data_IF_868873263235
#
_entry.id   IF_868873263235
#
_cell.length_a   1.000
_cell.length_b   1.000
_cell.length_c   1.000
_cell.angle_alpha   90.00
_cell.angle_beta   90.00
_cell.angle_gamma   90.00
#
_symmetry.space_group_name_H-M   'P 1'
#
loop_
_entity.id
_entity.type
_entity.pdbx_description
1 polymer ?
#
# COMPACT_ATOMS: atom_id res chain seq x y z
N UNK A 1 19.91 -49.73 -30.13
CA UNK A 1 19.96 -47.76 -30.39
C UNK A 1 18.23 -48.10 -29.77
N UNK A 2 18.35 -47.36 -28.56
CA UNK A 2 17.19 -46.76 -27.69
C UNK A 2 16.52 -46.07 -28.41
N UNK A 3 15.65 -45.64 -28.81
CA UNK A 3 14.50 -44.97 -29.48
C UNK A 3 14.28 -43.93 -28.39
N UNK A 4 14.05 -42.75 -28.69
CA UNK A 4 13.65 -41.53 -28.21
C UNK A 4 12.17 -41.41 -27.84
N UNK A 5 11.45 -42.30 -27.10
CA UNK A 5 9.89 -42.19 -26.58
C UNK A 5 9.60 -40.67 -26.33
N UNK A 6 10.18 -39.81 -26.55
CA UNK A 6 9.05 -38.49 -26.06
C UNK A 6 8.12 -38.09 -26.32
N UNK A 7 6.80 -38.95 -26.13
CA UNK A 7 5.61 -38.44 -27.19
C UNK A 7 4.60 -37.56 -26.15
N UNK A 8 5.07 -36.02 -26.07
CA UNK A 8 4.73 -35.20 -25.59
C UNK A 8 3.06 -35.52 -25.91
N UNK A 9 2.33 -35.65 -24.98
CA UNK A 9 0.69 -35.86 -25.37
C UNK A 9 0.10 -34.44 -25.35
N UNK A 10 -0.62 -34.29 -26.16
CA UNK A 10 -2.02 -33.03 -26.13
C UNK A 10 -2.38 -32.28 -24.81
N UNK A 11 -2.53 -33.24 -24.12
CA UNK A 11 -2.47 -33.04 -22.54
C UNK A 11 -1.20 -31.87 -21.86
N UNK A 12 -0.34 -32.55 -22.46
CA UNK A 12 1.33 -32.35 -21.69
C UNK A 12 1.74 -30.93 -22.16
N UNK A 13 1.15 -30.65 -23.81
CA UNK A 13 1.16 -29.41 -23.95
C UNK A 13 0.15 -28.60 -23.96
N UNK A 14 -0.73 -28.63 -23.74
CA UNK A 14 -1.86 -27.68 -22.87
C UNK A 14 -1.33 -27.51 -21.86
N UNK A 15 -0.60 -28.02 -20.75
CA UNK A 15 0.00 -27.63 -19.61
C UNK A 15 1.15 -27.01 -19.43
N UNK A 16 2.16 -27.37 -20.55
CA UNK A 16 2.87 -26.52 -20.44
C UNK A 16 2.39 -25.17 -21.51
N UNK A 17 1.56 -25.16 -22.10
CA UNK A 17 1.15 -23.76 -22.73
C UNK A 17 0.33 -23.03 -21.33
N UNK A 18 -0.15 -23.54 -20.35
CA UNK A 18 -0.99 -22.89 -19.24
C UNK A 18 0.47 -22.31 -18.38
N UNK A 19 1.24 -23.38 -18.21
CA UNK A 19 2.86 -23.39 -17.22
C UNK A 19 3.22 -21.67 -17.47
N UNK A 20 3.64 -21.60 -18.90
CA UNK A 20 4.06 -20.79 -19.57
C UNK A 20 3.28 -19.49 -19.42
N UNK A 21 1.87 -19.46 -19.71
CA UNK A 21 1.17 -18.07 -20.20
C UNK A 21 1.12 -17.60 -18.71
N UNK A 22 1.43 -18.42 -17.48
CA UNK A 22 1.46 -18.19 -15.81
C UNK A 22 2.68 -17.60 -16.21
N UNK A 23 3.48 -18.18 -16.17
CA UNK A 23 4.92 -17.66 -16.02
C UNK A 23 5.22 -16.31 -16.76
N UNK A 24 4.86 -15.61 -17.97
CA UNK A 24 4.63 -14.82 -18.43
C UNK A 24 4.12 -13.41 -17.65
N UNK A 25 3.26 -13.98 -17.00
CA UNK A 25 1.95 -13.21 -16.60
C UNK A 25 2.78 -12.74 -14.98
N UNK A 26 2.89 -13.64 -14.54
CA UNK A 26 4.04 -13.26 -13.09
C UNK A 26 4.78 -12.53 -13.23
N UNK A 27 5.96 -12.90 -14.60
CA UNK A 27 7.04 -11.88 -14.73
C UNK A 27 6.28 -10.51 -15.25
N UNK A 28 5.73 -10.14 -15.71
CA UNK A 28 5.09 -8.97 -16.12
C UNK A 28 4.56 -8.47 -14.76
N UNK A 29 3.82 -9.38 -13.87
CA UNK A 29 3.27 -8.11 -12.48
C UNK A 29 4.75 -7.77 -11.61
N UNK A 30 5.43 -8.97 -11.69
CA UNK A 30 6.58 -8.78 -10.86
C UNK A 30 8.05 -7.61 -11.73
N UNK A 31 8.15 -7.60 -12.48
CA UNK A 31 8.63 -6.51 -13.15
C UNK A 31 7.44 -5.20 -13.04
N UNK A 32 6.34 -4.78 -13.38
CA UNK A 32 6.21 -3.61 -12.95
C UNK A 32 5.78 -3.24 -11.62
N UNK A 33 6.01 -3.85 -10.68
CA UNK A 33 5.80 -4.22 -9.34
C UNK A 33 7.33 -3.50 -8.60
N UNK A 34 8.01 -3.91 -9.20
CA UNK A 34 9.83 -3.55 -9.20
C UNK A 34 9.93 -2.05 -9.50
N UNK A 35 9.25 -1.97 -10.87
CA UNK A 35 9.28 -0.34 -11.51
C UNK A 35 8.74 1.13 -10.11
N UNK A 36 7.41 0.31 -9.80
CA UNK A 36 7.07 0.66 -8.99
C UNK A 36 7.47 1.21 -7.32
N UNK A 37 8.29 0.20 -7.14
CA UNK A 37 9.00 0.61 -5.89
C UNK A 37 10.19 1.30 -5.92
N UNK A 38 10.49 1.10 -7.11
CA UNK A 38 11.75 2.32 -7.56
C UNK A 38 11.11 3.77 -7.48
N UNK A 39 10.02 3.63 -8.32
CA UNK A 39 9.26 5.26 -7.60
C UNK A 39 9.06 5.60 -6.41
N UNK A 40 9.10 4.51 -6.35
CA UNK A 40 8.25 4.86 -4.71
C UNK A 40 9.31 4.92 -3.67
N UNK A 41 10.69 4.95 -4.09
CA UNK A 41 12.00 4.89 -3.21
C UNK A 41 12.23 6.13 -2.59
N UNK A 42 12.18 7.40 -3.53
CA UNK A 42 12.69 8.64 -2.97
C UNK A 42 11.70 9.10 -2.77
N UNK A 43 10.38 8.99 -2.68
CA UNK A 43 8.98 9.45 -2.01
C UNK A 43 8.84 8.95 -0.53
N UNK A 44 9.40 7.78 -0.10
CA UNK A 44 9.32 7.69 1.24
C UNK A 44 10.07 8.27 2.13
N UNK A 45 11.61 8.58 1.79
CA UNK A 45 12.46 9.67 2.48
C UNK A 45 11.80 11.00 2.97
N UNK A 46 11.40 11.73 1.69
CA UNK A 46 10.59 13.07 0.96
C UNK A 46 9.46 12.91 2.51
N UNK A 47 8.23 11.92 2.20
CA UNK A 47 7.47 11.83 2.95
C UNK A 47 7.49 12.11 4.65
N UNK A 48 8.82 11.15 5.46
CA UNK A 48 9.16 11.07 6.49
C UNK A 48 10.07 12.55 6.92
N UNK A 49 10.36 13.09 5.68
CA UNK A 49 11.17 14.80 6.19
C UNK A 49 9.69 15.28 6.13
N UNK A 50 8.82 15.51 5.79
CA UNK A 50 7.52 16.12 5.86
C UNK A 50 6.63 15.94 7.30
N UNK A 51 6.55 15.05 7.31
CA UNK A 51 6.01 14.46 8.84
C UNK A 51 6.23 14.80 10.15
N UNK A 52 5.22 15.89 10.66
CA UNK A 52 5.95 16.40 12.29
C UNK A 52 5.91 15.24 13.23
N UNK A 53 7.00 15.44 13.85
CA UNK A 53 7.42 14.36 14.71
C UNK A 53 7.17 15.02 16.14
N UNK A 54 6.05 14.52 16.73
CA UNK A 54 5.92 14.15 18.22
C UNK A 54 6.08 13.06 19.03
N UNK A 55 5.95 12.29 18.22
CA UNK A 55 6.67 10.82 18.75
C UNK A 55 7.28 9.95 18.17
N UNK A 56 7.45 10.52 16.70
CA UNK A 56 7.96 9.36 15.82
C UNK A 56 7.09 8.44 14.77
N UNK A 57 6.11 8.23 15.77
CA UNK A 57 5.27 6.82 15.44
C UNK A 57 4.91 6.65 13.50
N UNK A 58 4.23 8.15 13.53
CA UNK A 58 3.59 8.41 12.26
C UNK A 58 4.36 8.29 11.03
N UNK A 59 6.04 8.88 11.31
CA UNK A 59 7.04 8.66 10.40
C UNK A 59 7.80 7.52 10.23
N UNK A 60 7.70 6.61 11.68
CA UNK A 60 7.91 4.94 11.54
C UNK A 60 7.10 4.22 10.77
N UNK A 61 5.75 4.01 10.45
CA UNK A 61 4.77 4.11 9.64
C UNK A 61 4.61 3.96 8.34
N UNK A 62 5.75 4.93 7.61
CA UNK A 62 5.61 5.47 6.48
C UNK A 62 6.47 4.23 5.82
N UNK A 63 5.68 3.81 4.51
CA UNK A 63 6.16 2.72 4.18
C UNK A 63 5.16 2.43 2.97
N UNK A 64 5.32 1.37 2.25
CA UNK A 64 4.53 0.90 0.66
C UNK A 64 4.05 -0.54 1.07
N UNK A 65 2.99 -0.43 0.41
CA UNK A 65 2.18 -1.81 0.54
C UNK A 65 1.59 -1.93 -0.97
N UNK A 66 1.23 -3.12 -1.14
CA UNK A 66 0.39 -3.81 -2.09
C UNK A 66 -1.16 -3.59 -2.08
N UNK A 67 -1.99 -2.99 -2.74
CA UNK A 67 -3.37 -2.53 -2.77
C UNK A 67 -4.33 -4.05 -3.17
N UNK A 68 -5.23 -4.41 -2.43
CA UNK A 68 -6.01 -5.55 -2.12
C UNK A 68 -6.82 -5.31 -3.21
N UNK A 69 -6.90 -6.78 -3.40
CA UNK A 69 -8.33 -6.41 -4.91
C UNK A 69 -9.25 -5.77 -4.63
N UNK A 70 -9.98 -5.97 -3.22
CA UNK A 70 -11.40 -4.96 -3.36
C UNK A 70 -11.30 -3.81 -3.08
N UNK A 71 -9.71 -2.99 -2.67
CA UNK A 71 -9.37 -1.39 -2.47
C UNK A 71 -9.38 -0.93 -4.13
N UNK A 72 -8.32 -2.08 -5.01
CA UNK A 72 -8.54 -1.25 -6.34
C UNK A 72 -9.80 -1.55 -7.02
N UNK A 73 -10.77 -2.57 -7.21
CA UNK A 73 -12.12 -2.78 -7.52
C UNK A 73 -12.96 -1.12 -7.25
N UNK A 74 -12.68 -0.78 -5.89
CA UNK A 74 -13.51 0.58 -5.33
C UNK A 74 -13.32 1.77 -5.63
N UNK A 75 -11.50 1.67 -6.13
CA UNK A 75 -11.07 2.65 -6.69
C UNK A 75 -10.88 2.47 -8.38
N UNK A 76 -12.11 1.65 -8.40
CA UNK A 76 -11.50 1.94 -10.71
C UNK A 76 -10.44 1.20 -10.67
N UNK A 77 -9.50 0.56 -10.54
CA UNK A 77 -8.29 0.09 -10.72
C UNK A 77 -8.50 -1.58 -11.46
N UNK A 78 -7.84 -2.20 -12.04
CA UNK A 78 -7.88 -2.94 -12.54
C UNK A 78 -8.11 -4.28 -11.32
N UNK A 79 -8.33 -5.81 -11.04
CA UNK A 79 -7.70 -6.24 -10.12
C UNK A 79 -6.73 -6.91 -10.06
N UNK A 80 -5.88 -6.81 -10.90
CA UNK A 80 -4.85 -8.02 -11.52
C UNK A 80 -3.70 -6.67 -11.68
N UNK A 81 -4.06 -5.49 -11.82
CA UNK A 81 -2.51 -4.82 -12.39
C UNK A 81 -1.96 -4.23 -11.15
N UNK A 82 -0.79 -4.28 -10.91
CA UNK A 82 0.24 -4.09 -9.78
C UNK A 82 -0.32 -2.38 -9.54
N UNK A 83 -0.75 -2.83 -7.68
CA UNK A 83 -0.89 -1.06 -7.63
C UNK A 83 0.06 -0.82 -6.54
N UNK A 84 0.78 -0.20 -6.25
CA UNK A 84 1.67 0.40 -4.88
C UNK A 84 0.57 1.47 -4.10
N UNK A 85 0.26 1.39 -2.62
CA UNK A 85 0.24 2.40 -1.86
C UNK A 85 1.62 2.83 -0.87
N UNK A 86 1.58 3.91 -1.08
CA UNK A 86 2.33 4.86 -0.50
C UNK A 86 1.83 5.50 1.19
N UNK A 87 2.49 5.40 2.30
CA UNK A 87 1.83 6.43 3.30
C UNK A 87 2.20 6.32 4.39
N UNK A 88 1.13 5.68 5.67
CA UNK A 88 0.80 5.07 6.97
C UNK A 88 0.50 4.30 6.54
N UNK A 89 1.36 2.62 6.76
CA UNK A 89 1.05 1.43 6.37
C UNK A 89 0.96 0.37 7.76
N UNK A 90 2.26 0.67 8.49
CA UNK A 90 2.62 -0.19 9.71
C UNK A 90 2.18 0.46 11.19
N UNK A 91 1.23 -0.79 11.50
CA UNK A 91 0.82 -0.55 13.24
C UNK A 91 2.60 -0.40 13.95
N UNK A 92 1.74 1.27 14.83
CA UNK A 92 2.56 0.86 15.73
C UNK A 92 1.90 1.00 17.22
N UNK A 93 3.04 0.06 17.66
CA UNK A 93 2.20 -0.10 19.39
C UNK A 93 0.98 -0.97 19.35
N UNK A 94 0.80 -1.75 18.24
CA UNK A 94 -0.65 -2.00 17.95
C UNK A 94 -1.79 -1.18 16.97
N UNK A 95 -1.26 0.22 17.15
CA UNK A 95 -2.17 0.96 16.52
C UNK A 95 -1.65 1.55 15.19
N UNK A 96 -3.15 1.35 14.15
CA UNK A 96 -2.55 2.12 12.60
C UNK A 96 -2.15 3.41 12.80
N UNK A 97 -1.85 3.87 11.94
CA UNK A 97 -0.96 5.07 11.82
C UNK A 97 -1.94 6.04 11.13
N UNK A 98 -2.91 5.46 9.86
CA UNK A 98 -3.40 6.10 8.73
C UNK A 98 -4.45 7.39 9.73
N UNK A 99 -5.08 7.20 10.24
CA UNK A 99 -6.09 7.78 10.95
C UNK A 99 -5.27 9.22 11.40
N UNK A 100 -4.17 9.11 11.80
CA UNK A 100 -3.19 10.10 12.26
C UNK A 100 -2.82 11.00 11.12
N UNK A 101 -2.31 9.89 10.07
CA UNK A 101 -1.57 10.69 8.60
C UNK A 101 -3.03 11.40 8.22
N UNK A 102 -4.32 10.89 7.99
CA UNK A 102 -5.23 11.46 7.51
C UNK A 102 -5.30 13.09 8.59
N UNK A 103 -5.36 12.86 10.04
CA UNK A 103 -5.57 14.01 10.40
C UNK A 103 -4.49 15.25 9.83
N UNK A 104 -3.05 14.55 10.11
CA UNK A 104 -1.66 15.89 9.36
C UNK A 104 -2.21 16.17 8.25
N UNK A 105 -2.37 15.30 7.22
CA UNK A 105 -2.94 15.88 6.08
C UNK A 105 -3.64 17.07 5.67
N UNK A 106 -4.77 16.33 6.15
CA UNK A 106 -5.91 17.30 6.70
C UNK A 106 -6.19 18.57 7.37
N UNK A 107 -5.58 18.55 8.36
CA UNK A 107 -5.79 19.20 9.59
C UNK A 107 -7.94 18.62 10.04
N UNK A 108 -8.11 19.77 11.34
CA UNK A 108 -9.21 19.19 11.91
C UNK A 108 -10.10 20.74 12.12
N UNK A 109 -10.85 21.02 12.06
CA UNK A 109 -11.18 22.27 11.98
C UNK A 109 -11.84 22.37 13.81
N UNK A 110 -11.91 23.27 14.51
CA UNK A 110 -12.14 23.83 15.65
C UNK A 110 -13.80 23.53 16.03
N UNK A 111 -13.98 22.91 16.90
CA UNK A 111 -15.72 22.67 16.90
C UNK A 111 -16.16 21.80 17.71
N UNK A 112 -17.48 22.02 18.63
CA UNK A 112 -17.91 21.19 19.18
C UNK A 112 -18.08 19.62 18.37
N UNK A 113 -17.77 19.09 19.75
CA UNK A 113 -17.60 17.24 18.93
C UNK A 113 -18.44 16.25 19.73
N UNK A 114 -19.70 15.89 19.42
CA UNK A 114 -20.41 14.80 20.64
C UNK A 114 -19.75 13.56 19.97
N UNK A 115 -19.29 12.68 21.14
CA UNK A 115 -18.96 11.59 21.17
C UNK A 115 -19.83 10.63 21.73
N UNK A 116 -20.34 9.61 21.56
CA UNK A 116 -21.09 8.75 21.99
C UNK A 116 -19.92 7.42 22.64
N UNK A 117 -19.98 7.26 24.05
CA UNK A 117 -19.21 6.56 24.73
C UNK A 117 -20.04 5.53 25.28
N UNK A 118 -19.82 3.95 24.71
CA UNK A 118 -20.12 2.66 25.25
C UNK A 118 -19.72 2.95 27.28
N UNK A 119 -20.30 2.73 27.76
CA UNK A 119 -20.01 2.73 29.57
C UNK A 119 -19.81 1.05 29.55
N UNK A 120 -18.34 1.01 29.45
CA UNK A 120 -17.84 -0.54 30.13
C UNK A 120 -18.08 -0.43 31.59
N UNK A 121 -18.60 -1.29 32.23
CA UNK A 121 -19.25 -1.70 33.29
C UNK A 121 -20.28 -2.36 33.88
N UNK A 122 -20.91 -3.01 34.44
CA UNK A 122 -21.83 -3.75 35.40
C UNK A 122 -22.93 -4.15 34.94
N UNK A 123 -23.79 -5.34 34.33
CA UNK A 123 -24.98 -5.22 33.84
C UNK A 123 -26.14 -4.57 34.50
N UNK A 124 -26.06 -3.86 35.45
CA UNK A 124 -26.99 -2.95 36.12
C UNK A 124 -26.66 -1.92 35.61
N UNK A 125 -26.10 -0.92 34.88
CA UNK A 125 -25.93 0.37 34.30
C UNK A 125 -26.41 0.02 32.96
N UNK A 126 -26.62 -1.08 32.47
CA UNK A 126 -27.27 -1.36 31.23
C UNK A 126 -28.58 -1.51 30.68
N UNK A 127 -28.92 -1.08 31.53
CA UNK A 127 -31.15 -1.20 32.21
C UNK A 127 -31.48 -0.24 31.32
N UNK A 128 -31.23 0.74 31.22
CA UNK A 128 -32.06 2.62 30.95
C UNK A 128 -31.50 3.25 29.60
N UNK A 129 -29.97 2.93 29.75
CA UNK A 129 -29.34 3.92 28.05
C UNK A 129 -28.17 3.64 28.30
N UNK A 130 -27.80 2.92 27.06
CA UNK A 130 -26.82 1.85 26.55
C UNK A 130 -25.53 2.90 26.27
N UNK A 131 -26.00 4.24 26.61
CA UNK A 131 -24.99 5.18 25.65
C UNK A 131 -24.75 6.20 26.33
N UNK A 132 -23.88 6.81 26.79
CA UNK A 132 -23.67 8.45 27.09
C UNK A 132 -23.32 9.35 26.07
N UNK A 133 -23.86 10.87 25.93
CA UNK A 133 -23.00 11.50 24.78
C UNK A 133 -22.60 12.54 25.69
N UNK A 134 -21.00 12.81 25.24
CA UNK A 134 -20.29 13.78 25.84
C UNK A 134 -20.44 14.76 24.83
N UNK A 135 -20.51 15.94 25.08
CA UNK A 135 -19.69 17.47 24.17
C UNK A 135 -18.91 17.78 24.52
N UNK A 136 -17.48 18.11 23.96
CA UNK A 136 -16.20 18.64 24.20
C UNK A 136 -15.90 19.73 22.83
N UNK A 137 -15.22 21.05 23.17
CA UNK A 137 -14.79 21.45 22.46
C UNK A 137 -13.53 21.19 22.06
N UNK A 138 -13.49 20.83 20.62
CA UNK A 138 -11.79 20.81 20.07
C UNK A 138 -10.99 22.17 19.54
N UNK A 139 -10.24 22.34 19.95
CA UNK A 139 -9.39 23.12 19.78
C UNK A 139 -9.03 23.61 17.63
N UNK A 140 -9.20 22.24 17.41
CA UNK A 140 -8.85 21.81 15.88
C UNK A 140 -7.44 21.56 16.03
N UNK A 141 -7.27 21.96 14.57
CA UNK A 141 -5.47 21.49 14.21
C UNK A 141 -5.28 21.73 12.99
N UNK A 142 -4.13 22.95 12.54
CA UNK A 142 -4.35 23.41 11.01
C UNK A 142 -3.58 22.28 10.20
N UNK A 143 -3.73 21.54 9.47
CA UNK A 143 -3.28 21.09 8.23
C UNK A 143 -1.82 21.37 7.78
N UNK A 144 -0.91 20.08 7.71
CA UNK A 144 0.14 19.82 7.96
C UNK A 144 0.78 18.36 6.45
N UNK A 145 0.27 18.75 5.26
CA UNK A 145 0.27 18.02 4.59
C UNK A 145 2.28 17.67 3.89
N UNK A 146 2.17 16.29 4.27
CA UNK A 146 3.31 16.14 3.79
C UNK A 146 3.54 14.69 2.76
N UNK A 147 2.24 14.42 2.18
CA UNK A 147 2.10 12.94 1.54
C UNK A 147 2.26 14.10 0.18
N UNK A 148 1.39 15.35 -0.05
CA UNK A 148 1.12 15.65 -1.52
C UNK A 148 2.92 16.61 -1.79
N UNK A 149 3.38 16.93 -0.84
CA UNK A 149 4.82 17.75 -1.23
C UNK A 149 5.86 16.92 -1.59
N UNK A 150 5.43 15.66 -1.17
CA UNK A 150 6.50 14.76 -1.66
C UNK A 150 6.45 13.80 -2.96
N UNK A 151 5.17 13.08 -3.27
CA UNK A 151 4.98 13.17 -4.69
C UNK A 151 5.39 14.23 -5.85
N UNK A 152 4.97 15.81 -5.42
CA UNK A 152 5.60 16.99 -6.20
C UNK A 152 6.85 16.50 -7.03
N UNK A 153 7.38 16.95 -5.45
CA UNK A 153 8.92 16.80 -5.31
C UNK A 153 9.60 16.29 -6.25
N UNK A 154 9.16 14.77 -6.33
CA UNK A 154 9.25 13.78 -6.74
C UNK A 154 8.89 13.04 -8.47
N UNK A 155 7.85 14.28 -8.93
CA UNK A 155 7.17 13.59 -10.05
C UNK A 155 7.97 13.66 -11.28
N UNK A 156 9.31 14.57 -11.55
CA UNK A 156 9.50 14.98 -12.25
C UNK A 156 10.86 13.46 -12.94
N UNK A 157 10.95 12.66 -12.62
CA UNK A 157 11.77 11.54 -12.41
C UNK A 157 11.00 10.28 -12.07
N UNK A 158 9.78 10.09 -11.93
CA UNK A 158 8.86 9.08 -11.83
C UNK A 158 9.34 8.01 -13.05
N UNK A 159 9.00 8.51 -13.83
CA UNK A 159 8.87 7.26 -15.09
C UNK A 159 10.23 7.18 -15.82
N UNK A 160 11.56 7.65 -15.27
CA UNK A 160 13.04 7.38 -15.20
C UNK A 160 13.12 5.87 -14.31
N UNK A 161 12.84 6.24 -13.54
CA UNK A 161 12.66 5.05 -12.30
C UNK A 161 12.05 4.31 -12.39
N UNK A 162 10.87 4.56 -13.00
CA UNK A 162 10.02 3.36 -12.99
C UNK A 162 10.69 2.31 -14.36
N UNK A 163 11.28 2.58 -15.02
CA UNK A 163 11.70 2.00 -16.16
C UNK A 163 13.42 1.29 -15.59
N UNK A 164 13.92 2.05 -14.78
CA UNK A 164 15.19 1.47 -14.37
C UNK A 164 14.96 0.42 -13.34
N UNK A 165 14.05 0.25 -12.93
CA UNK A 165 13.51 -0.61 -11.87
C UNK A 165 12.57 -2.03 -12.47
N UNK A 166 12.19 -1.45 -13.43
CA UNK A 166 11.88 -2.84 -14.31
C UNK A 166 13.16 -3.11 -14.90
N UNK A 167 13.93 -2.24 -15.69
CA UNK A 167 15.23 -3.12 -16.60
C UNK A 167 16.16 -3.71 -15.32
N UNK A 168 16.33 -3.52 -14.26
CA UNK A 168 16.84 -3.93 -12.88
C UNK A 168 16.38 -5.22 -12.56
N UNK A 169 15.00 -5.25 -12.78
CA UNK A 169 14.05 -6.62 -12.80
C UNK A 169 14.62 -8.04 -13.93
N UNK A 170 14.34 -7.25 -14.87
CA UNK A 170 14.54 -8.23 -16.12
C UNK A 170 16.02 -8.56 -16.17
N UNK A 171 16.92 -7.97 -15.95
CA UNK A 171 18.05 -8.70 -15.80
C UNK A 171 18.71 -9.48 -14.87
N UNK A 172 17.88 -9.45 -13.80
CA UNK A 172 18.19 -9.84 -12.30
C UNK A 172 17.49 -11.57 -12.99
N UNK A 173 16.34 -11.67 -13.55
CA UNK A 173 15.66 -12.52 -14.34
C UNK A 173 16.17 -13.80 -15.58
N UNK A 174 16.90 -12.45 -16.27
CA UNK A 174 17.65 -13.04 -17.31
C UNK A 174 19.48 -13.67 -16.78
N UNK A 175 19.88 -13.29 -15.59
CA UNK A 175 20.93 -13.51 -14.86
C UNK A 175 20.66 -15.26 -14.19
N UNK A 176 19.49 -15.62 -14.33
CA UNK A 176 19.14 -16.45 -13.25
C UNK A 176 18.49 -17.37 -14.43
N UNK A 177 18.59 -17.47 -15.88
CA UNK A 177 18.00 -18.14 -16.85
C UNK A 177 16.78 -18.07 -16.75
N UNK A 178 15.22 -17.41 -15.95
CA UNK A 178 14.19 -17.49 -15.98
C UNK A 178 13.95 -16.97 -17.67
N UNK A 179 14.47 -15.97 -17.97
CA UNK A 179 14.25 -15.71 -19.21
C UNK A 179 14.88 -15.11 -19.81
N UNK A 180 15.25 -15.59 -21.68
CA UNK A 180 16.35 -15.50 -22.67
C UNK A 180 16.61 -13.57 -22.99
#
# INVERSE_FOLDING_TARGET
MSGFDFQLSADDLDRMERDLRDLEKNIKTRAVSAGLREVARPIRPAMKAGVTVRTGKLKRSIGTRALSKSFKQKHGLAPDDPALFIGAVTKQRGYAQDYKARLVEHGVDAGTREVRRNLKGHQRWKADGKYTFYSYHAPGMKAQPFMKPAFDKNASGAAGRFYEGLAAYLDRQRNRGQIL
#
